data_IF_349753795512
#
_entry.id   IF_349753795512
#
_cell.length_a   1.000
_cell.length_b   1.000
_cell.length_c   1.000
_cell.angle_alpha   90.00
_cell.angle_beta   90.00
_cell.angle_gamma   90.00
#
_symmetry.space_group_name_H-M   'P 1'
#
loop_
_entity.id
_entity.type
_entity.pdbx_description
1 polymer ?
#
# COMPACT_ATOMS: atom_id res chain seq x y z
N UNK A 1 19.18 1.18 -10.75
CA UNK A 1 17.98 0.59 -11.10
C UNK A 1 17.42 2.06 -11.28
N UNK A 2 16.77 2.24 -12.86
CA UNK A 2 15.93 3.25 -13.04
C UNK A 2 14.32 2.93 -12.60
N UNK A 3 13.31 3.63 -11.63
CA UNK A 3 11.76 2.92 -11.80
C UNK A 3 11.23 2.25 -12.94
N UNK A 4 11.64 0.88 -13.20
CA UNK A 4 11.31 0.36 -14.69
C UNK A 4 9.61 -0.09 -14.65
N UNK A 5 9.05 -0.28 -13.68
CA UNK A 5 8.11 -0.61 -12.90
C UNK A 5 7.14 0.52 -12.43
N UNK A 6 5.91 0.16 -13.41
CA UNK A 6 4.86 1.89 -13.11
C UNK A 6 3.95 1.01 -11.59
N UNK A 7 3.62 0.02 -11.55
CA UNK A 7 2.65 -0.46 -10.64
C UNK A 7 3.03 -2.39 -10.37
N UNK A 8 3.08 -2.02 -8.90
CA UNK A 8 3.18 -3.71 -8.54
C UNK A 8 2.09 -4.31 -7.67
N UNK A 9 1.46 -5.22 -8.21
CA UNK A 9 0.19 -5.78 -8.21
C UNK A 9 0.42 -7.08 -6.50
N UNK A 10 0.42 -6.93 -5.54
CA UNK A 10 0.66 -7.85 -4.28
C UNK A 10 -0.20 -8.49 -4.09
N UNK A 11 -0.50 -9.96 -3.85
CA UNK A 11 -1.07 -10.46 -4.14
C UNK A 11 -0.97 -12.39 -3.33
N UNK A 12 -1.97 -12.77 -2.65
CA UNK A 12 -1.66 -14.36 -2.39
C UNK A 12 -2.49 -15.51 -3.06
N UNK A 13 -2.25 -16.08 -3.80
CA UNK A 13 -2.85 -17.04 -5.20
C UNK A 13 -2.28 -18.72 -4.41
N UNK A 14 -2.99 -19.57 -4.41
CA UNK A 14 -3.25 -20.78 -3.61
C UNK A 14 -3.60 -21.84 -4.62
N UNK A 15 -4.61 -21.91 -5.10
CA UNK A 15 -5.15 -22.45 -5.77
C UNK A 15 -5.27 -21.66 -7.51
N UNK A 16 -6.08 -22.43 -8.50
CA UNK A 16 -6.11 -22.18 -9.96
C UNK A 16 -7.09 -20.75 -10.07
N UNK A 17 -8.30 -21.13 -9.03
CA UNK A 17 -9.14 -20.37 -9.39
C UNK A 17 -8.42 -18.84 -8.93
N UNK A 18 -8.00 -18.86 -7.73
CA UNK A 18 -6.89 -17.52 -7.01
C UNK A 18 -6.25 -16.92 -8.20
N UNK A 19 -5.73 -17.66 -9.37
CA UNK A 19 -5.01 -17.38 -10.21
C UNK A 19 -6.14 -16.68 -11.22
N UNK A 20 -7.20 -17.07 -12.05
CA UNK A 20 -8.17 -16.92 -12.94
C UNK A 20 -8.37 -15.34 -12.25
N UNK A 21 -9.15 -15.48 -10.88
CA UNK A 21 -9.59 -14.05 -10.01
C UNK A 21 -8.58 -13.26 -10.50
N UNK A 22 -7.56 -12.93 -10.15
CA UNK A 22 -6.16 -12.39 -9.95
C UNK A 22 -6.21 -11.55 -11.49
N UNK A 23 -5.85 -12.67 -12.32
CA UNK A 23 -5.63 -12.18 -13.68
C UNK A 23 -7.01 -11.72 -14.38
N UNK A 24 -8.23 -12.27 -14.45
CA UNK A 24 -9.32 -11.23 -14.54
C UNK A 24 -9.50 -9.56 -14.10
N UNK A 25 -9.10 -9.26 -12.46
CA UNK A 25 -8.94 -8.37 -12.10
C UNK A 25 -7.72 -7.33 -12.81
N UNK A 26 -6.46 -7.98 -13.23
CA UNK A 26 -5.45 -7.08 -13.60
C UNK A 26 -5.81 -6.86 -15.06
N UNK A 27 -6.71 -7.67 -15.65
CA UNK A 27 -7.45 -7.20 -16.80
C UNK A 27 -8.48 -6.11 -17.03
N UNK A 28 -9.21 -6.33 -15.83
CA UNK A 28 -10.02 -5.37 -16.01
C UNK A 28 -9.47 -3.88 -15.37
N UNK A 29 -8.46 -3.72 -14.82
CA UNK A 29 -7.28 -2.62 -14.19
C UNK A 29 -6.88 -2.03 -15.48
N UNK A 30 -5.96 -2.71 -15.62
CA UNK A 30 -4.68 -2.27 -16.73
C UNK A 30 -5.69 -2.12 -18.12
N UNK A 31 -6.60 -2.43 -18.67
CA UNK A 31 -7.53 -2.81 -19.84
C UNK A 31 -8.45 -1.62 -19.39
N UNK A 32 -8.53 -0.53 -18.61
CA UNK A 32 -9.77 0.19 -18.61
C UNK A 32 -9.60 1.56 -19.21
N UNK A 33 -10.51 2.03 -20.27
CA UNK A 33 -9.93 2.74 -20.87
C UNK A 33 -9.61 3.84 -20.81
N UNK A 34 -9.84 4.26 -19.12
CA UNK A 34 -9.25 5.62 -18.35
C UNK A 34 -8.13 5.57 -18.28
N UNK A 35 -7.44 4.22 -18.44
CA UNK A 35 -5.52 4.62 -18.39
C UNK A 35 -4.90 3.72 -19.13
N UNK A 36 -5.95 3.36 -20.29
CA UNK A 36 -5.24 2.42 -20.95
C UNK A 36 -3.72 2.93 -21.67
N UNK A 37 -4.07 4.53 -22.01
CA UNK A 37 -3.22 5.14 -22.77
C UNK A 37 -1.91 5.50 -21.86
N UNK A 38 -2.18 5.28 -20.30
CA UNK A 38 -0.57 5.75 -20.22
C UNK A 38 0.27 4.57 -20.45
N UNK A 39 -0.09 3.17 -20.83
CA UNK A 39 1.38 2.49 -21.26
C UNK A 39 1.66 1.57 -19.99
N UNK A 40 0.82 1.34 -18.82
CA UNK A 40 1.54 1.47 -17.28
C UNK A 40 1.98 0.33 -17.53
N UNK A 41 3.45 -0.13 -17.42
CA UNK A 41 4.46 -1.09 -17.18
C UNK A 41 3.89 -1.86 -15.24
N UNK A 42 3.51 -2.97 -15.54
CA UNK A 42 2.75 -3.28 -14.47
C UNK A 42 3.15 -4.90 -14.18
N UNK A 43 3.92 -4.92 -12.93
CA UNK A 43 4.47 -6.69 -12.55
C UNK A 43 2.51 -7.52 -12.33
N UNK A 44 2.50 -8.74 -13.14
CA UNK A 44 1.27 -9.19 -12.95
C UNK A 44 1.75 -10.60 -12.14
N UNK A 45 1.70 -11.41 -11.24
CA UNK A 45 1.70 -11.89 -10.53
C UNK A 45 1.55 -13.52 -10.78
N UNK A 46 0.41 -12.90 -11.91
CA UNK A 46 -0.21 -14.15 -12.51
C UNK A 46 0.71 -15.16 -13.30
N UNK A 47 1.46 -14.10 -14.09
CA UNK A 47 2.31 -15.11 -14.99
C UNK A 47 4.22 -14.42 -14.76
N UNK A 48 4.18 -14.53 -13.16
CA UNK A 48 5.74 -14.32 -13.09
C UNK A 48 5.90 -15.94 -12.39
N UNK A 49 7.10 -16.29 -12.79
CA UNK A 49 7.76 -17.46 -11.94
C UNK A 49 9.06 -17.03 -11.72
N UNK A 50 9.37 -17.83 -10.05
CA UNK A 50 10.71 -18.03 -9.86
C UNK A 50 11.61 -19.55 -9.59
N UNK A 51 12.85 -19.37 -9.72
CA UNK A 51 13.03 -21.04 -9.51
C UNK A 51 12.83 -21.31 -8.15
N UNK A 52 13.54 -20.68 -7.26
CA UNK A 52 13.23 -20.65 -5.52
C UNK A 52 12.75 -19.81 -4.93
N UNK A 53 12.51 -20.10 -3.37
CA UNK A 53 11.81 -18.84 -2.65
C UNK A 53 12.49 -18.33 -2.19
N UNK A 54 13.57 -18.17 -2.19
CA UNK A 54 14.83 -17.68 -1.46
C UNK A 54 15.21 -16.54 -2.67
N UNK A 55 15.28 -17.01 -3.99
CA UNK A 55 15.03 -15.72 -5.33
C UNK A 55 13.81 -15.04 -5.01
N UNK A 56 12.77 -15.94 -4.98
CA UNK A 56 11.32 -14.76 -5.20
C UNK A 56 11.15 -13.53 -4.30
N UNK A 57 11.63 -13.50 -3.37
CA UNK A 57 11.18 -13.14 -1.97
C UNK A 57 12.65 -11.89 -2.38
N UNK A 58 13.56 -12.09 -3.04
CA UNK A 58 14.38 -10.99 -3.00
C UNK A 58 13.99 -10.38 -4.28
N UNK A 59 13.79 -10.97 -5.70
CA UNK A 59 13.22 -10.58 -6.92
C UNK A 59 11.69 -9.29 -6.15
N UNK A 60 10.71 -10.08 -5.56
CA UNK A 60 9.58 -9.41 -5.10
C UNK A 60 10.22 -7.55 -4.22
N UNK A 61 10.79 -7.88 -3.76
CA UNK A 61 11.67 -6.87 -2.69
C UNK A 61 12.18 -6.04 -3.77
N UNK A 62 13.02 -6.49 -4.72
CA UNK A 62 13.39 -5.32 -5.79
C UNK A 62 12.61 -4.48 -6.75
N UNK A 63 11.23 -5.49 -7.10
CA UNK A 63 10.41 -5.16 -7.92
C UNK A 63 9.18 -3.79 -7.02
N UNK A 64 9.49 -4.00 -6.26
CA UNK A 64 8.28 -3.21 -4.74
C UNK A 64 9.29 -1.84 -4.85
N UNK A 65 11.00 -1.87 -4.64
CA UNK A 65 11.73 -0.81 -4.45
C UNK A 65 11.63 -0.13 -6.11
N UNK A 66 11.57 -0.52 -7.31
CA UNK A 66 11.12 -0.41 -8.46
C UNK A 66 10.30 0.94 -9.01
N UNK A 67 9.10 -0.22 -8.46
CA UNK A 67 7.79 0.71 -8.88
C UNK A 67 7.61 1.70 -8.30
N UNK A 68 6.31 2.44 -8.52
CA UNK A 68 5.78 3.86 -8.43
C UNK A 68 4.74 3.84 -7.78
N UNK A 69 4.04 2.79 -7.65
CA UNK A 69 2.81 2.51 -6.92
C UNK A 69 2.50 1.02 -6.81
N UNK A 70 2.09 0.83 -5.38
CA UNK A 70 1.69 -0.97 -5.14
C UNK A 70 0.16 -1.17 -4.56
N UNK A 71 -0.35 -1.58 -5.45
CA UNK A 71 -1.81 -2.04 -5.33
C UNK A 71 -1.61 -3.62 -4.65
N UNK A 72 -2.14 -3.61 -3.34
CA UNK A 72 -2.87 -4.54 -2.83
C UNK A 72 -3.73 -5.21 -2.40
N UNK A 73 -3.61 -6.67 -2.97
CA UNK A 73 -4.76 -7.19 -3.41
C UNK A 73 -5.62 -7.88 -1.62
N UNK A 74 -6.47 -7.21 -0.90
CA UNK A 74 -6.69 -7.65 0.08
C UNK A 74 -7.76 -8.75 0.13
N UNK A 75 -7.32 -9.90 -0.76
CA UNK A 75 -7.91 -11.17 -0.46
C UNK A 75 -8.62 -11.77 0.73
N UNK A 76 -9.13 -12.93 0.58
CA UNK A 76 -10.10 -13.51 1.38
C UNK A 76 -8.56 -14.33 2.11
N UNK A 77 -7.18 -14.64 1.45
CA UNK A 77 -6.22 -15.03 2.31
C UNK A 77 -5.61 -13.90 2.68
N UNK A 78 -5.23 -14.18 3.77
CA UNK A 78 -3.86 -13.20 4.58
C UNK A 78 -2.66 -13.90 4.09
N UNK A 79 -1.52 -13.20 3.45
CA UNK A 79 -0.16 -12.88 3.45
C UNK A 79 0.50 -12.05 4.09
N UNK A 80 1.26 -12.94 5.18
CA UNK A 80 2.60 -11.81 5.90
C UNK A 80 3.66 -11.13 4.40
N UNK A 81 3.90 -11.88 3.39
CA UNK A 81 4.22 -11.44 2.16
C UNK A 81 3.90 -10.46 1.93
N UNK A 82 2.81 -10.63 0.96
CA UNK A 82 2.26 -8.97 0.50
C UNK A 82 2.18 -8.13 2.14
N UNK A 83 2.39 -8.07 3.22
CA UNK A 83 1.95 -6.96 4.18
C UNK A 83 3.53 -6.65 4.20
N UNK A 84 4.53 -7.49 4.01
CA UNK A 84 6.06 -6.90 3.92
C UNK A 84 5.94 -6.20 2.38
N UNK A 85 5.37 -6.38 1.29
CA UNK A 85 5.60 -5.47 0.40
C UNK A 85 5.46 -4.32 0.71
N UNK A 86 3.92 -4.04 0.92
CA UNK A 86 3.03 -3.25 1.42
C UNK A 86 3.69 -1.88 2.55
N UNK A 87 3.92 -2.36 3.75
CA UNK A 87 5.42 -2.43 4.47
C UNK A 87 6.49 -1.27 3.69
N UNK A 88 7.28 -2.32 2.88
CA UNK A 88 8.32 -1.85 1.99
C UNK A 88 8.31 -0.64 1.38
N UNK A 89 6.99 -0.39 0.50
CA UNK A 89 6.25 0.15 -0.37
C UNK A 89 5.94 1.57 0.46
N UNK A 90 5.36 1.76 1.65
CA UNK A 90 4.71 2.84 2.73
C UNK A 90 5.93 3.48 2.88
N UNK A 91 6.88 2.87 3.75
CA UNK A 91 7.88 3.14 3.92
C UNK A 91 9.00 4.03 2.99
N UNK A 92 9.08 3.83 1.94
CA UNK A 92 9.80 4.64 1.01
C UNK A 92 8.88 5.81 0.17
N UNK A 93 7.76 5.85 0.86
CA UNK A 93 6.45 7.22 0.65
C UNK A 93 5.84 7.01 -0.80
N UNK A 94 5.92 5.70 -1.31
CA UNK A 94 4.98 5.20 -2.28
C UNK A 94 3.51 5.31 -2.27
N UNK A 95 2.90 5.80 -2.89
CA UNK A 95 1.34 5.50 -2.65
C UNK A 95 1.07 4.01 -2.88
N UNK A 96 0.19 3.48 -1.59
CA UNK A 96 -0.72 2.02 -1.57
C UNK A 96 -2.09 2.06 -1.98
N UNK A 97 -2.47 1.35 -2.21
CA UNK A 97 -3.93 1.21 -2.66
C UNK A 97 -4.34 -0.14 -2.36
N UNK A 98 -5.08 -0.52 -1.18
CA UNK A 98 -5.34 -1.34 -0.74
C UNK A 98 -7.01 -1.84 -1.20
N UNK A 99 -7.14 -2.88 -2.34
CA UNK A 99 -8.24 -3.24 -2.84
C UNK A 99 -8.83 -4.08 -2.31
N UNK A 100 -9.52 -4.26 -1.67
CA UNK A 100 -10.69 -5.02 -1.05
C UNK A 100 -11.70 -5.35 -1.33
N UNK A 101 -11.65 -6.98 -1.93
CA UNK A 101 -12.83 -7.50 -2.76
C UNK A 101 -14.42 -7.59 -1.48
N UNK A 102 -13.87 -8.22 -0.49
CA UNK A 102 -14.82 -8.42 0.71
C UNK A 102 -15.33 -6.96 1.23
N UNK A 103 -16.46 -6.51 0.89
CA UNK A 103 -16.94 -5.03 1.88
C UNK A 103 -17.28 -5.17 3.35
N UNK A 104 -17.59 -6.43 3.30
CA UNK A 104 -17.79 -6.89 4.76
C UNK A 104 -16.59 -6.75 5.71
N UNK A 105 -15.09 -6.65 5.22
CA UNK A 105 -13.79 -6.23 5.92
C UNK A 105 -13.56 -4.73 5.89
N UNK A 106 -14.57 -4.01 5.22
CA UNK A 106 -14.09 -2.46 5.17
C UNK A 106 -13.83 -2.00 6.51
N UNK A 107 -13.77 -2.60 7.54
CA UNK A 107 -13.86 -1.32 8.58
C UNK A 107 -12.32 -2.48 9.17
N UNK A 108 -12.27 -3.15 9.20
CA UNK A 108 -10.91 -3.80 9.61
C UNK A 108 -9.43 -3.37 8.67
N UNK A 109 -9.52 -2.94 7.08
CA UNK A 109 -8.74 -2.57 6.38
C UNK A 109 -8.89 -0.76 6.40
N UNK A 110 -9.79 0.23 7.23
CA UNK A 110 -9.96 0.94 7.04
C UNK A 110 -9.81 1.74 8.05
N UNK A 111 -9.43 0.57 9.21
CA UNK A 111 -9.45 0.93 10.90
C UNK A 111 -8.92 0.30 11.65
N UNK A 112 -8.20 -0.50 11.29
CA UNK A 112 -7.53 -2.18 12.55
C UNK A 112 -6.60 -2.47 11.76
N UNK A 113 -6.20 -2.59 10.49
CA UNK A 113 -4.81 -3.09 9.67
C UNK A 113 -4.01 -1.98 10.18
N UNK A 114 -2.76 -3.17 10.39
CA UNK A 114 -1.57 -2.24 10.84
C UNK A 114 -0.90 -1.38 9.38
N UNK A 115 -1.02 -1.55 8.36
CA UNK A 115 -0.94 -0.71 7.26
C UNK A 115 -1.28 0.17 6.74
N UNK A 116 -2.68 0.49 7.24
CA UNK A 116 -3.07 1.87 6.84
C UNK A 116 -2.87 2.91 7.97
N UNK A 117 -1.78 2.56 8.78
CA UNK A 117 -0.78 3.58 9.38
C UNK A 117 0.38 2.71 9.77
N UNK A 118 1.49 3.15 9.11
CA UNK A 118 2.96 3.29 9.06
C UNK A 118 3.45 4.35 10.27
N UNK A 119 3.82 4.10 11.44
CA UNK A 119 4.86 5.33 11.82
C UNK A 119 6.02 5.28 11.71
N UNK A 120 7.05 6.36 11.08
CA UNK A 120 8.40 6.71 11.30
C UNK A 120 7.97 7.13 12.97
N UNK A 121 8.49 6.10 13.91
CA UNK A 121 8.91 6.75 15.19
C UNK A 121 9.75 7.80 15.35
N UNK A 122 10.87 8.14 14.41
CA UNK A 122 12.09 9.11 14.98
C UNK A 122 11.56 10.52 14.78
N UNK A 123 10.36 10.67 13.68
CA UNK A 123 9.96 11.65 12.87
C UNK A 123 8.14 12.70 13.39
N UNK A 124 7.86 11.17 13.59
CA UNK A 124 6.15 11.32 13.96
C UNK A 124 5.24 11.05 13.40
N UNK A 125 5.97 10.46 12.23
CA UNK A 125 4.97 10.57 11.03
C UNK A 125 4.73 8.97 10.68
N UNK A 126 3.10 9.04 10.33
CA UNK A 126 2.79 7.92 9.82
C UNK A 126 2.06 7.96 7.92
N UNK A 127 2.74 7.02 7.61
CA UNK A 127 2.14 6.72 6.09
C UNK A 127 1.18 5.68 6.10
N UNK A 128 -0.29 6.12 5.47
CA UNK A 128 -1.11 4.54 5.20
C UNK A 128 -1.48 4.47 3.78
N UNK A 129 -2.48 3.21 3.62
CA UNK A 129 -2.53 3.15 2.86
C UNK A 129 -4.32 3.55 2.16
N UNK A 130 -4.37 4.20 0.86
CA UNK A 130 -5.69 4.17 0.56
C UNK A 130 -6.68 3.19 0.40
N UNK A 131 -7.53 2.82 0.69
CA UNK A 131 -8.26 1.64 0.68
C UNK A 131 -9.42 1.76 -0.03
N UNK A 132 -9.77 1.04 -1.00
CA UNK A 132 -10.90 0.72 -1.94
C UNK A 132 -11.82 -0.36 -1.88
N UNK A 133 -13.10 -0.58 -2.32
CA UNK A 133 -13.89 -1.81 -2.71
C UNK A 133 -13.98 -2.36 -3.90
N UNK A 134 -13.62 -1.35 -5.24
CA UNK A 134 -14.32 -1.58 -6.64
C UNK A 134 -12.96 -1.29 -7.25
N UNK A 135 -13.30 -2.13 -8.40
CA UNK A 135 -12.07 -1.85 -9.46
C UNK A 135 -12.36 -0.86 -10.33
N UNK A 136 -12.98 0.01 -10.28
CA UNK A 136 -13.26 1.54 -10.54
C UNK A 136 -12.58 2.67 -10.06
N UNK A 137 -12.83 2.07 -8.61
CA UNK A 137 -12.15 3.59 -7.83
C UNK A 137 -10.87 3.11 -7.74
N UNK A 138 -10.13 1.58 -8.14
CA UNK A 138 -9.28 1.47 -8.40
C UNK A 138 -8.00 2.28 -9.71
N UNK A 139 -8.48 2.19 -10.78
CA UNK A 139 -8.27 3.21 -11.62
C UNK A 139 -8.45 4.22 -11.48
N UNK A 140 -9.70 4.95 -11.06
CA UNK A 140 -9.41 6.37 -10.93
C UNK A 140 -8.21 6.91 -9.91
N UNK A 141 -7.85 6.29 -8.87
CA UNK A 141 -6.85 6.45 -8.10
C UNK A 141 -5.91 6.07 -8.73
N UNK A 142 -5.13 5.15 -9.53
CA UNK A 142 -3.95 4.93 -10.92
C UNK A 142 -4.32 6.48 -11.81
N UNK A 143 -5.00 6.76 -12.52
CA UNK A 143 -5.38 7.63 -13.16
C UNK A 143 -4.86 8.92 -12.43
N UNK A 144 -5.43 8.99 -11.31
CA UNK A 144 -5.04 10.90 -10.68
C UNK A 144 -3.60 10.56 -10.15
N UNK A 145 -3.31 9.00 -9.60
CA UNK A 145 -1.75 9.48 -8.96
C UNK A 145 -0.73 9.66 -10.10
N UNK A 146 -0.85 9.22 -11.31
CA UNK A 146 -0.14 9.10 -12.85
C UNK A 146 -0.58 10.49 -13.25
N UNK A 147 -1.13 11.36 -13.31
CA UNK A 147 -1.71 12.43 -14.05
C UNK A 147 -1.43 13.33 -12.77
N UNK A 148 -1.16 13.41 -11.47
CA UNK A 148 -0.94 14.49 -10.47
C UNK A 148 -2.29 14.95 -9.90
N UNK A 149 -2.93 14.54 -10.32
CA UNK A 149 -4.54 14.80 -9.88
C UNK A 149 -5.33 14.45 -8.18
N UNK A 150 -4.10 13.79 -7.62
CA UNK A 150 -4.58 13.27 -6.03
C UNK A 150 -5.20 14.72 -5.22
N UNK A 151 -6.39 14.42 -4.65
CA UNK A 151 -6.90 15.38 -3.78
C UNK A 151 -6.55 15.54 -1.89
N UNK A 152 -6.42 16.34 -1.77
CA UNK A 152 -6.25 15.74 -0.14
C UNK A 152 -6.95 17.08 0.61
N UNK A 153 -7.48 16.46 1.69
CA UNK A 153 -7.68 17.25 2.88
C UNK A 153 -6.74 16.97 4.21
N UNK A 154 -6.32 18.29 4.75
CA UNK A 154 -5.48 18.15 6.01
C UNK A 154 -6.93 18.63 7.29
N UNK A 155 -6.53 17.51 8.09
CA UNK A 155 -7.39 17.15 9.20
C UNK A 155 -6.55 17.54 10.35
N UNK A 156 -7.03 18.56 11.62
CA UNK A 156 -6.49 18.74 12.83
C UNK A 156 -7.52 17.84 13.79
N UNK A 157 -8.07 16.48 14.15
CA UNK A 157 -8.61 15.81 15.16
C UNK A 157 -8.17 16.61 16.48
N UNK A 158 -7.06 17.06 17.10
CA UNK A 158 -6.60 17.15 18.35
C UNK A 158 -5.44 17.91 18.07
N UNK A 159 -5.21 18.76 19.13
CA UNK A 159 -3.74 19.92 19.27
C UNK A 159 -2.70 19.18 18.83
N UNK A 160 -1.79 19.84 18.08
CA UNK A 160 -0.60 18.65 17.35
C UNK A 160 -0.61 17.41 16.94
N UNK A 161 -2.31 17.24 16.51
CA UNK A 161 -2.09 15.49 15.45
C UNK A 161 -2.77 16.00 14.31
N UNK A 162 -1.92 15.77 13.18
CA UNK A 162 -2.28 16.18 12.19
C UNK A 162 -2.76 15.11 11.27
N UNK A 163 -3.44 14.92 10.08
CA UNK A 163 -3.84 13.96 9.25
C UNK A 163 -4.15 14.64 8.07
N UNK A 164 -3.18 13.78 6.94
CA UNK A 164 -3.53 14.40 5.08
C UNK A 164 -4.58 13.10 4.77
N UNK A 165 -5.76 13.36 4.61
CA UNK A 165 -6.66 12.61 4.02
C UNK A 165 -6.98 12.53 2.43
N UNK A 166 -6.77 11.29 2.00
CA UNK A 166 -7.21 11.71 0.49
C UNK A 166 -8.47 11.55 0.24
N UNK A 167 -9.22 12.42 -0.58
CA UNK A 167 -10.52 13.03 -0.57
C UNK A 167 -11.58 11.80 -0.74
N UNK A 168 -11.53 10.87 -1.60
CA UNK A 168 -12.19 10.41 -2.84
C UNK A 168 -12.02 8.74 -1.70
N UNK A 169 -11.54 8.19 -1.40
CA UNK A 169 -11.28 6.83 -0.21
C UNK A 169 -11.34 7.62 1.19
N UNK A 170 -11.75 8.46 2.01
CA UNK A 170 -11.37 8.94 2.70
C UNK A 170 -10.52 8.12 3.82
N UNK A 171 -9.06 8.25 3.00
CA UNK A 171 -7.76 7.05 3.77
C UNK A 171 -7.22 8.74 4.46
N UNK A 172 -6.50 8.35 5.77
CA UNK A 172 -5.64 8.93 6.46
C UNK A 172 -3.81 8.45 5.51
N UNK A 173 -3.57 9.41 4.52
CA UNK A 173 -2.41 8.43 3.58
C UNK A 173 -1.24 9.02 4.49
N UNK A 174 -1.37 9.96 5.30
CA UNK A 174 -0.46 10.39 6.24
C UNK A 174 -0.91 11.02 7.88
N UNK A 175 0.06 10.52 8.80
CA UNK A 175 -0.53 10.96 9.95
C UNK A 175 0.98 11.92 10.26
N UNK A 176 0.76 13.10 11.17
CA UNK A 176 1.86 13.57 11.60
C UNK A 176 1.46 13.59 13.10
N UNK A 177 2.28 13.38 14.05
CA UNK A 177 1.89 13.48 15.65
C UNK A 177 3.32 14.40 16.71
N UNK A 178 3.10 15.96 17.31
CA UNK A 178 4.22 16.28 18.15
C UNK A 178 3.84 15.57 19.62
N UNK A 179 2.81 14.20 19.47
CA UNK A 179 2.88 14.04 21.09
C UNK A 179 4.04 13.38 21.54
N UNK A 180 4.69 14.06 22.76
CA UNK A 180 5.86 13.73 22.98
C UNK A 180 5.60 12.56 23.67
N UNK A 181 4.66 11.46 23.98
CA UNK A 181 4.46 10.57 24.93
C UNK A 181 4.78 9.19 23.30
N UNK A 182 4.25 9.83 22.17
CA UNK A 182 4.14 8.90 21.53
C UNK A 182 6.01 8.40 20.86
N UNK A 183 6.21 9.92 21.13
CA UNK A 183 7.68 9.64 20.15
C UNK A 183 8.79 9.37 21.42
N UNK A 184 8.82 9.96 22.51
CA UNK A 184 9.16 9.69 23.58
C UNK A 184 9.69 8.10 24.25
N UNK A 185 7.92 7.61 24.24
CA UNK A 185 8.03 6.66 25.23
C UNK A 185 8.96 5.06 24.61
N UNK A 186 9.49 5.31 23.06
CA UNK A 186 9.84 4.16 22.14
C UNK A 186 11.01 4.45 22.66
N UNK A 187 11.88 5.45 22.36
CA UNK A 187 13.28 5.86 22.37
C UNK A 187 13.65 5.61 24.22
N UNK A 188 12.80 6.09 25.32
CA UNK A 188 13.61 5.74 26.46
C UNK A 188 13.60 4.46 26.61
N UNK A 189 12.42 3.33 25.96
CA UNK A 189 12.74 2.23 25.89
C UNK A 189 13.88 1.77 25.75
N UNK A 190 14.46 1.95 24.44
CA UNK A 190 15.79 1.86 24.27
C UNK A 190 16.81 2.49 24.61
N UNK A 191 16.99 3.53 25.27
CA UNK A 191 18.00 4.12 26.33
C UNK A 191 18.12 3.84 27.36
N UNK A 192 17.23 2.98 27.89
CA UNK A 192 17.54 1.95 29.17
C UNK A 192 17.90 0.57 29.16
N UNK A 193 18.17 0.45 28.06
CA UNK A 193 18.96 -0.80 27.92
C UNK A 193 20.51 -0.85 26.85
N UNK A 194 20.93 0.48 26.61
CA UNK A 194 22.33 1.10 26.51
C UNK A 194 22.99 1.60 27.47
N UNK A 195 22.08 1.61 28.67
CA UNK A 195 23.26 2.22 30.40
C UNK A 195 23.44 1.27 30.73
N UNK A 196 23.26 0.01 30.42
CA UNK A 196 23.52 -1.86 30.70
C UNK A 196 24.92 -2.00 30.43
#
# INVERSE_FOLDING_TARGET
MVNDLDVYVATSMRNKQDFIEMANTCEKIFKDPKIKDFHLRYFDPTISAAFGHEDKGIIECLMVRCTKVLIYSAGIKESYGKDAEAAMALSTGKPVIFYCMDSTKADFYKKVHPLTKLIDFSTGVANGAMVTFQVQEVVELLRRIFYNLMEYKLEQPKKGYFRLVEVSTDSAVRVQTNDELLTKSFWNYFDRFVKE
#
